data_IF_258719191107
#
_entry.id   IF_258719191107
#
_cell.length_a   1.000
_cell.length_b   1.000
_cell.length_c   1.000
_cell.angle_alpha   90.00
_cell.angle_beta   90.00
_cell.angle_gamma   90.00
#
_symmetry.space_group_name_H-M   'P 1'
#
loop_
_entity.id
_entity.type
_entity.pdbx_description
1 polymer ?
#
# COMPACT_ATOMS: atom_id res chain seq x y z
N UNK A 1 -15.53 -2.76 7.74
CA UNK A 1 -16.96 -3.68 8.83
C UNK A 1 -16.58 -4.59 9.88
N UNK A 2 -16.80 -4.22 10.99
CA UNK A 2 -16.18 -5.01 12.18
C UNK A 2 -15.82 -6.48 12.06
N UNK A 3 -14.69 -7.02 12.68
CA UNK A 3 -14.08 -8.40 12.30
C UNK A 3 -15.10 -9.11 13.13
N UNK A 4 -16.06 -8.52 14.40
CA UNK A 4 -16.96 -9.66 15.06
C UNK A 4 -18.24 -9.84 13.79
N UNK A 5 -18.74 -8.83 13.25
CA UNK A 5 -19.85 -8.91 12.38
C UNK A 5 -19.18 -10.36 11.36
N UNK A 6 -18.29 -10.50 10.77
CA UNK A 6 -17.82 -11.89 9.97
C UNK A 6 -17.99 -12.59 10.74
N UNK A 7 -17.31 -13.24 12.12
CA UNK A 7 -17.06 -14.39 12.95
C UNK A 7 -18.39 -14.51 13.20
N UNK A 8 -19.87 -13.38 13.49
CA UNK A 8 -20.94 -13.64 14.27
C UNK A 8 -22.03 -14.46 13.13
N UNK A 9 -21.40 -13.74 11.60
CA UNK A 9 -22.41 -14.36 10.55
C UNK A 9 -21.41 -16.14 10.01
N UNK A 10 -20.43 -16.05 10.47
CA UNK A 10 -19.83 -17.01 9.95
C UNK A 10 -20.29 -18.19 11.07
N UNK A 11 -20.32 -18.25 12.21
CA UNK A 11 -21.11 -18.68 13.26
C UNK A 11 -21.95 -19.24 13.49
N UNK A 12 -23.03 -18.66 12.80
CA UNK A 12 -24.51 -18.75 12.69
C UNK A 12 -24.76 -19.07 11.02
N UNK A 13 -23.89 -19.19 10.10
CA UNK A 13 -23.74 -20.17 9.17
C UNK A 13 -23.68 -21.91 9.35
N UNK A 14 -22.88 -22.11 10.18
CA UNK A 14 -22.62 -23.31 10.52
C UNK A 14 -23.23 -23.73 11.42
N UNK A 15 -23.79 -23.12 12.36
CA UNK A 15 -25.01 -23.28 13.25
C UNK A 15 -26.55 -23.90 12.30
N UNK A 16 -26.56 -23.19 11.77
CA UNK A 16 -27.52 -23.82 10.62
C UNK A 16 -27.18 -25.09 9.56
N UNK A 17 -26.23 -25.06 8.84
CA UNK A 17 -25.43 -26.29 8.71
C UNK A 17 -26.02 -27.72 9.15
N UNK A 18 -25.16 -27.44 10.17
CA UNK A 18 -25.02 -28.58 11.63
C UNK A 18 -26.56 -29.00 11.66
N UNK A 19 -27.44 -28.25 11.54
CA UNK A 19 -29.18 -28.18 12.17
C UNK A 19 -29.90 -28.81 10.96
N UNK A 20 -29.34 -28.40 9.79
CA UNK A 20 -30.37 -29.10 8.53
C UNK A 20 -29.42 -30.71 7.57
N UNK A 21 -28.39 -30.91 8.56
CA UNK A 21 -27.35 -31.80 8.13
C UNK A 21 -28.06 -33.04 9.04
N UNK A 22 -28.35 -33.00 10.14
CA UNK A 22 -28.87 -33.79 11.34
C UNK A 22 -30.38 -34.01 10.78
N UNK A 23 -31.34 -33.42 10.04
CA UNK A 23 -32.61 -33.40 9.60
C UNK A 23 -32.65 -33.84 8.24
N UNK A 24 -32.23 -34.02 7.25
CA UNK A 24 -32.71 -34.77 6.24
C UNK A 24 -31.99 -35.42 5.22
N UNK A 25 -32.39 -36.47 4.69
CA UNK A 25 -31.71 -37.51 3.28
C UNK A 25 -31.36 -36.97 1.97
N UNK A 26 -30.45 -38.29 2.09
CA UNK A 26 -29.63 -38.15 1.28
C UNK A 26 -29.73 -37.76 -0.35
N UNK A 27 -30.68 -36.74 -0.51
CA UNK A 27 -30.76 -36.06 -1.64
C UNK A 27 -30.17 -34.33 -1.41
N UNK A 28 -30.84 -33.79 -0.19
CA UNK A 28 -30.25 -32.44 0.22
C UNK A 28 -28.67 -32.12 0.60
N UNK A 29 -28.02 -32.86 0.35
CA UNK A 29 -26.46 -33.16 0.31
C UNK A 29 -25.80 -32.26 -0.26
N UNK A 30 -26.01 -32.24 -1.52
CA UNK A 30 -25.15 -31.31 -2.32
C UNK A 30 -25.67 -29.66 -2.57
N UNK A 31 -27.05 -29.63 -2.40
CA UNK A 31 -27.64 -28.54 -1.91
C UNK A 31 -27.09 -27.75 -0.72
N UNK A 32 -27.15 -28.78 0.26
CA UNK A 32 -26.74 -28.53 1.24
C UNK A 32 -25.26 -28.21 1.45
N UNK A 33 -24.35 -28.59 0.70
CA UNK A 33 -22.71 -28.53 0.49
C UNK A 33 -22.63 -27.28 -0.18
N UNK A 34 -23.55 -26.59 -1.24
CA UNK A 34 -23.34 -25.86 -2.15
C UNK A 34 -23.25 -23.96 -1.45
N UNK A 35 -24.76 -24.06 -0.38
CA UNK A 35 -24.85 -22.91 0.41
C UNK A 35 -23.71 -22.31 1.21
N UNK A 36 -23.00 -23.02 1.67
CA UNK A 36 -21.61 -22.72 2.63
C UNK A 36 -20.58 -21.80 1.45
N UNK A 37 -20.55 -22.90 0.63
CA UNK A 37 -19.38 -22.67 -0.47
C UNK A 37 -19.96 -21.26 -1.30
N UNK A 38 -21.05 -20.60 -1.36
CA UNK A 38 -22.33 -19.50 -1.93
C UNK A 38 -21.70 -18.28 -1.20
N UNK A 39 -21.91 -18.61 0.39
CA UNK A 39 -21.31 -17.72 1.23
C UNK A 39 -20.35 -17.33 1.55
N UNK A 40 -19.16 -18.56 1.61
CA UNK A 40 -18.04 -17.97 1.95
C UNK A 40 -17.15 -17.03 0.72
N UNK A 41 -18.02 -17.96 -0.68
CA UNK A 41 -17.56 -17.22 -1.79
C UNK A 41 -17.99 -15.67 -1.89
N UNK A 42 -19.56 -15.30 -1.38
CA UNK A 42 -19.78 -13.74 -1.42
C UNK A 42 -19.13 -13.03 0.05
N UNK A 43 -19.07 -13.72 0.73
CA UNK A 43 -18.16 -13.04 2.17
C UNK A 43 -16.91 -12.90 1.47
N UNK A 44 -16.12 -13.09 1.21
CA UNK A 44 -14.93 -13.28 0.17
C UNK A 44 -14.91 -11.97 -0.98
N UNK A 45 -15.84 -12.22 -1.42
CA UNK A 45 -15.79 -10.96 -2.56
C UNK A 45 -16.06 -9.73 -2.06
N UNK A 46 -17.37 -9.61 -0.99
CA UNK A 46 -17.60 -8.43 -0.40
C UNK A 46 -15.91 -8.23 0.52
N UNK A 47 -15.31 -8.65 1.06
CA UNK A 47 -14.28 -8.70 2.06
C UNK A 47 -13.29 -7.63 1.06
N UNK A 48 -13.22 -8.14 -0.56
CA UNK A 48 -12.17 -7.59 -1.16
C UNK A 48 -12.52 -6.65 -1.74
N UNK A 49 -14.43 -6.17 -2.13
CA UNK A 49 -15.07 -5.07 -2.48
C UNK A 49 -14.48 -3.67 -1.22
N UNK A 50 -14.84 -4.29 -0.25
CA UNK A 50 -14.19 -3.17 1.09
C UNK A 50 -13.10 -3.09 1.46
N UNK A 51 -12.05 -3.84 1.07
CA UNK A 51 -10.60 -3.60 1.44
C UNK A 51 -10.00 -2.78 -0.29
N UNK A 52 -10.64 -2.80 -0.98
CA UNK A 52 -10.30 -2.08 -2.38
C UNK A 52 -11.06 -0.71 -2.41
N UNK A 53 -12.51 -0.64 -1.13
CA UNK A 53 -12.72 0.38 -1.37
C UNK A 53 -11.98 1.37 -0.01
N UNK A 54 -11.37 0.64 0.83
CA UNK A 54 -10.71 1.47 2.31
C UNK A 54 -9.64 1.99 1.50
N UNK A 55 -8.87 1.17 0.45
CA UNK A 55 -7.74 1.40 -0.75
C UNK A 55 -7.73 3.01 -1.06
N UNK A 56 -8.98 2.87 -2.09
CA UNK A 56 -9.58 3.81 -2.92
C UNK A 56 -10.04 4.82 -2.23
N UNK A 57 -10.80 5.26 -0.57
CA UNK A 57 -10.76 6.05 0.10
C UNK A 57 -9.70 6.70 0.63
N UNK A 58 -8.35 6.69 -0.22
CA UNK A 58 -7.20 7.09 0.18
C UNK A 58 -6.89 7.94 -1.64
N UNK A 59 -7.76 7.76 -2.49
CA UNK A 59 -7.99 8.12 -4.19
C UNK A 59 -9.17 8.92 -3.76
N UNK A 60 -9.42 10.27 -2.92
CA UNK A 60 -10.81 11.12 -3.43
C UNK A 60 -11.39 11.00 -4.37
N UNK A 61 -12.39 10.71 -4.63
CA UNK A 61 -13.22 10.54 -5.78
C UNK A 61 -13.11 10.57 -7.59
N UNK A 62 -11.77 10.08 -7.65
CA UNK A 62 -11.07 10.28 -8.72
C UNK A 62 -11.31 9.50 -9.84
N UNK A 63 -12.51 9.30 -10.50
CA UNK A 63 -13.12 9.08 -10.90
C UNK A 63 -14.53 9.60 -11.76
N UNK A 64 -15.05 10.31 -11.12
CA UNK A 64 -16.14 11.59 -11.79
C UNK A 64 -15.83 12.71 -12.49
N UNK A 65 -14.36 12.79 -12.48
CA UNK A 65 -13.91 14.27 -13.21
C UNK A 65 -13.36 13.82 -14.49
N UNK A 66 -13.43 14.60 -15.62
CA UNK A 66 -13.04 14.12 -16.73
C UNK A 66 -12.01 14.08 -16.68
N UNK A 67 -11.33 13.25 -17.92
CA UNK A 67 -9.68 12.43 -18.19
C UNK A 67 -8.79 14.00 -18.01
N UNK A 68 -9.24 14.98 -18.42
CA UNK A 68 -8.15 16.36 -18.32
C UNK A 68 -8.21 17.28 -16.96
N UNK A 69 -8.95 16.98 -16.11
CA UNK A 69 -9.07 17.56 -15.07
C UNK A 69 -8.10 16.59 -13.88
N UNK A 70 -8.21 15.37 -14.11
CA UNK A 70 -7.69 14.06 -13.41
C UNK A 70 -6.07 14.39 -14.05
N UNK A 71 -5.75 14.64 -15.30
CA UNK A 71 -4.44 14.91 -15.73
C UNK A 71 -4.06 16.51 -15.08
N UNK A 72 -4.54 16.97 -15.23
CA UNK A 72 -4.29 18.23 -14.99
C UNK A 72 -3.61 18.81 -12.95
N UNK A 73 -4.68 17.71 -12.24
CA UNK A 73 -4.41 17.52 -11.19
C UNK A 73 -3.69 16.42 -10.69
N UNK A 74 -3.08 15.43 -11.36
CA UNK A 74 -1.99 14.63 -11.56
C UNK A 74 -0.60 15.24 -11.33
N UNK A 75 -0.33 16.37 -12.71
CA UNK A 75 0.18 17.16 -12.76
C UNK A 75 0.94 18.33 -12.02
N UNK A 76 -0.24 18.88 -10.82
CA UNK A 76 -0.56 19.70 -10.28
C UNK A 76 0.39 19.06 -8.72
N UNK A 77 0.03 17.81 -8.71
CA UNK A 77 0.72 17.36 -7.79
C UNK A 77 2.13 16.62 -7.50
N UNK A 78 2.37 16.29 -8.83
CA UNK A 78 3.61 15.84 -9.32
C UNK A 78 4.82 17.31 -9.34
N UNK A 79 3.75 18.53 -9.41
CA UNK A 79 4.92 19.88 -9.87
C UNK A 79 5.26 20.16 -8.29
N UNK A 80 4.18 20.29 -7.23
CA UNK A 80 4.06 19.86 -6.17
C UNK A 80 5.13 19.17 -5.57
N UNK A 81 5.45 17.83 -5.72
CA UNK A 81 6.54 16.99 -5.08
C UNK A 81 8.01 17.12 -5.73
N UNK A 82 8.27 18.05 -6.74
CA UNK A 82 9.28 18.31 -7.33
C UNK A 82 9.72 19.91 -6.41
N UNK A 83 8.44 20.43 -5.99
CA UNK A 83 9.20 21.65 -5.73
C UNK A 83 9.84 21.65 -4.52
N UNK A 84 8.96 20.34 -3.88
CA UNK A 84 9.50 20.11 -2.06
C UNK A 84 11.00 19.14 -2.45
N UNK A 85 11.37 18.68 -3.39
CA UNK A 85 12.94 18.42 -3.86
C UNK A 85 13.61 19.40 -3.65
N UNK A 86 13.27 20.33 -4.15
CA UNK A 86 14.08 21.76 -4.27
C UNK A 86 14.40 22.16 -2.85
N UNK A 87 13.27 22.22 -2.52
CA UNK A 87 13.03 23.14 -0.43
C UNK A 87 14.24 22.36 0.57
N UNK A 88 13.48 22.78 1.50
CA UNK A 88 14.26 21.75 2.75
C UNK A 88 14.75 20.48 3.16
N UNK A 89 15.48 20.33 3.21
CA UNK A 89 16.03 18.57 4.01
C UNK A 89 14.82 18.04 4.42
N UNK A 90 13.86 18.77 5.51
CA UNK A 90 13.12 18.79 6.54
C UNK A 90 12.04 18.46 5.35
N UNK A 91 11.65 19.17 4.44
CA UNK A 91 10.54 18.86 3.23
C UNK A 91 10.87 17.33 2.70
N UNK A 92 11.90 17.18 2.46
CA UNK A 92 12.72 16.00 1.89
C UNK A 92 12.41 14.75 2.81
N UNK A 93 12.56 14.96 3.88
CA UNK A 93 12.35 13.92 4.84
C UNK A 93 10.72 13.46 5.16
N UNK A 94 9.73 14.56 5.57
CA UNK A 94 8.57 14.36 5.35
C UNK A 94 7.90 13.92 4.69
N UNK A 95 8.44 13.91 2.99
CA UNK A 95 7.17 13.52 1.90
C UNK A 95 8.21 12.64 1.33
N UNK A 96 9.13 13.03 1.00
CA UNK A 96 10.12 11.84 -0.10
C UNK A 96 10.61 11.14 0.40
N UNK A 97 11.18 10.86 1.26
CA UNK A 97 11.59 10.23 2.00
C UNK A 97 11.00 8.47 2.35
N UNK A 98 9.55 8.85 2.98
CA UNK A 98 8.76 7.82 3.00
C UNK A 98 8.18 6.78 1.80
N UNK A 99 8.33 8.09 0.57
CA UNK A 99 7.80 7.39 -0.43
C UNK A 99 8.81 6.41 -1.43
N UNK A 100 10.23 7.16 -1.15
CA UNK A 100 10.94 6.59 -1.74
C UNK A 100 11.39 5.26 -0.95
N UNK A 101 11.43 5.07 0.39
CA UNK A 101 11.85 3.86 1.04
C UNK A 101 10.82 2.77 1.03
N UNK A 102 9.41 2.93 0.84
CA UNK A 102 8.30 2.40 0.58
C UNK A 102 8.75 1.41 -0.54
N UNK A 103 9.16 2.44 -2.19
CA UNK A 103 9.01 1.78 -2.96
C UNK A 103 10.56 0.94 -3.72
N UNK A 104 11.43 1.39 -2.78
CA UNK A 104 12.75 0.42 -2.41
C UNK A 104 12.00 -0.97 -1.71
N UNK A 105 11.82 -0.62 -0.64
CA UNK A 105 10.96 -2.50 -0.16
C UNK A 105 10.03 -2.99 -1.27
N UNK A 106 8.91 -2.68 -1.80
CA UNK A 106 8.24 -2.68 -2.47
C UNK A 106 9.60 -3.33 -3.95
N UNK A 107 10.12 -3.02 -4.23
CA UNK A 107 11.27 -3.68 -5.53
C UNK A 107 12.15 -4.54 -5.16
N UNK A 108 12.83 -4.33 -4.05
CA UNK A 108 14.10 -5.47 -3.51
C UNK A 108 12.84 -6.20 -2.79
N UNK A 109 11.93 -6.26 -2.42
CA UNK A 109 11.14 -7.07 -1.12
C UNK A 109 12.32 -7.49 0.00
N UNK A 110 12.99 -6.19 0.35
CA UNK A 110 13.49 -6.14 1.81
C UNK A 110 13.26 -5.26 2.70
N UNK A 111 12.07 -5.66 3.61
CA UNK A 111 11.80 -5.14 4.78
C UNK A 111 12.82 -4.27 5.87
N UNK A 112 12.85 -2.79 5.26
CA UNK A 112 13.90 -2.79 6.57
C UNK A 112 13.21 -2.51 8.18
N UNK A 113 12.52 -3.19 8.57
CA UNK A 113 11.88 -3.76 9.68
C UNK A 113 12.46 -4.94 9.98
N UNK A 114 13.29 -5.77 9.19
CA UNK A 114 13.64 -7.54 9.41
C UNK A 114 14.47 -7.34 9.16
N UNK A 115 15.40 -6.51 8.33
CA UNK A 115 16.80 -6.90 8.58
C UNK A 115 17.80 -5.07 7.87
N UNK A 116 17.91 -4.57 8.63
CA UNK A 116 18.74 -3.23 8.47
C UNK A 116 19.70 -3.50 7.70
N UNK A 117 20.74 -4.21 7.94
CA UNK A 117 22.11 -4.21 7.22
C UNK A 117 21.79 -4.41 5.95
N UNK A 118 20.96 -5.44 5.60
CA UNK A 118 20.91 -5.89 4.28
C UNK A 118 20.12 -4.94 3.33
N UNK A 119 19.20 -4.08 4.27
CA UNK A 119 18.51 -3.24 3.36
C UNK A 119 19.81 -2.06 3.30
N UNK A 120 20.18 -1.68 4.06
CA UNK A 120 21.54 -0.56 3.94
C UNK A 120 23.03 -1.43 2.64
N UNK A 121 23.06 -2.32 2.73
CA UNK A 121 24.00 -3.13 1.75
C UNK A 121 23.64 -2.87 0.28
N UNK A 122 21.99 -3.29 -0.14
CA UNK A 122 21.22 -3.41 -1.01
C UNK A 122 21.30 -1.56 -1.55
N UNK A 123 20.99 -1.15 -0.87
CA UNK A 123 20.40 0.48 -1.06
C UNK A 123 22.23 1.23 -1.57
N UNK A 124 23.28 0.71 -0.79
CA UNK A 124 24.47 1.52 -1.64
C UNK A 124 25.12 0.31 -2.51
N UNK A 125 24.62 -1.02 -2.52
CA UNK A 125 24.93 -1.19 -3.86
C UNK A 125 24.22 -0.26 -5.07
N UNK A 126 22.88 -0.28 -4.95
CA UNK A 126 21.87 0.32 -6.08
C UNK A 126 22.26 1.87 -6.01
N UNK A 127 22.15 2.82 -5.30
CA UNK A 127 22.25 4.09 -5.26
C UNK A 127 24.07 4.76 -4.88
N UNK A 128 24.39 4.43 -4.34
CA UNK A 128 25.79 4.84 -3.79
C UNK A 128 25.45 5.67 -2.55
N UNK A 129 27.04 6.00 -1.77
CA UNK A 129 26.92 6.24 -0.31
C UNK A 129 25.91 7.70 -0.47
N UNK A 130 25.92 8.74 -1.86
CA UNK A 130 25.81 9.86 -1.92
C UNK A 130 24.16 9.85 -2.19
N UNK A 131 23.68 9.06 -2.61
CA UNK A 131 21.89 8.79 -3.35
C UNK A 131 21.71 8.14 -2.33
N UNK A 132 22.18 7.17 -1.46
CA UNK A 132 21.96 6.11 -0.18
C UNK A 132 20.88 7.31 1.18
N UNK A 133 21.92 7.86 1.78
CA UNK A 133 21.56 8.76 2.56
C UNK A 133 20.09 9.45 2.62
N UNK A 134 19.73 9.73 1.30
CA UNK A 134 18.54 10.62 1.12
C UNK A 134 17.14 9.27 0.90
N UNK A 135 17.61 8.12 0.49
CA UNK A 135 16.59 7.02 0.74
C UNK A 135 16.64 6.30 1.74
N UNK A 136 17.13 6.35 2.71
CA UNK A 136 17.26 5.74 4.14
C UNK A 136 16.56 5.95 4.69
N UNK A 137 15.55 4.93 5.23
CA UNK A 137 14.10 5.18 6.40
C UNK A 137 15.49 5.55 7.58
N UNK A 138 15.91 5.31 7.74
CA UNK A 138 16.82 5.49 9.47
C UNK A 138 17.64 7.34 9.35
N UNK A 139 17.68 7.80 8.21
CA UNK A 139 18.84 9.13 8.05
C UNK A 139 17.61 9.73 7.89
N UNK A 140 16.70 9.88 8.94
CA UNK A 140 15.85 11.58 9.35
C UNK A 140 16.11 12.26 10.47
N UNK A 141 16.29 13.37 9.79
CA UNK A 141 16.95 14.43 10.35
C UNK A 141 15.71 15.68 10.47
N UNK A 142 14.75 15.15 11.48
CA UNK A 142 13.56 15.92 11.34
C UNK A 142 13.54 17.83 12.03
N UNK A 143 15.02 17.95 12.72
CA UNK A 143 15.24 19.00 13.41
C UNK A 143 16.03 19.94 12.34
N UNK A 144 16.64 19.41 11.13
CA UNK A 144 17.27 20.22 10.26
C UNK A 144 16.49 20.55 9.59
N UNK A 145 15.90 21.83 9.66
CA UNK A 145 15.18 22.28 8.86
C UNK A 145 15.74 23.22 7.95
N UNK A 146 17.23 23.99 7.90
CA UNK A 146 17.87 25.01 7.41
C UNK A 146 18.52 24.48 6.22
N UNK A 147 18.94 23.05 6.21
CA UNK A 147 19.65 22.37 5.28
C UNK A 147 19.13 22.33 3.81
N UNK A 148 20.20 22.25 2.68
CA UNK A 148 19.20 22.56 1.79
C UNK A 148 19.00 20.74 1.37
N UNK A 149 17.58 20.90 0.27
CA UNK A 149 17.31 19.64 0.14
C UNK A 149 18.39 19.03 -0.76
N UNK A 150 18.74 17.78 -1.33
CA UNK A 150 19.19 17.22 -2.32
C UNK A 150 19.51 17.91 -4.01
N UNK A 151 17.91 18.52 -4.08
CA UNK A 151 17.36 18.97 -5.40
C UNK A 151 17.10 17.71 -6.15
N UNK A 152 16.10 18.49 -7.21
CA UNK A 152 15.42 17.75 -8.15
C UNK A 152 16.27 16.99 -9.23
N UNK A 153 17.79 17.12 -9.15
CA UNK A 153 18.76 15.93 -10.08
C UNK A 153 18.85 15.03 -9.19
N UNK A 154 18.79 14.96 -7.62
CA UNK A 154 18.97 13.88 -7.04
C UNK A 154 17.79 12.92 -6.95
N UNK A 155 16.63 13.32 -7.05
CA UNK A 155 15.46 12.92 -6.80
C UNK A 155 15.31 12.38 -8.24
N UNK A 156 15.50 12.71 -9.75
CA UNK A 156 15.25 12.53 -10.55
C UNK A 156 16.41 10.63 -11.10
N UNK A 157 17.69 11.16 -10.30
CA UNK A 157 18.78 9.59 -10.58
C UNK A 157 18.18 8.92 -9.78
N UNK A 158 17.53 8.86 -8.82
CA UNK A 158 16.89 7.89 -7.68
C UNK A 158 16.25 6.85 -8.40
N UNK A 159 14.53 8.21 -8.83
CA UNK A 159 13.44 7.07 -9.45
C UNK A 159 14.66 6.84 -10.50
N UNK A 160 15.36 7.32 -11.66
CA UNK A 160 15.32 6.54 -12.65
C UNK A 160 16.66 4.84 -12.56
N UNK A 161 17.25 5.14 -11.15
CA UNK A 161 17.36 3.76 -10.73
C UNK A 161 16.43 2.74 -10.09
N UNK A 162 15.92 3.12 -9.57
CA UNK A 162 14.58 2.40 -9.01
C UNK A 162 13.53 1.94 -9.99
N UNK A 163 13.56 2.34 -11.08
CA UNK A 163 12.71 2.10 -12.41
C UNK A 163 13.41 1.10 -13.31
N UNK A 164 14.88 1.13 -13.11
CA UNK A 164 15.56 0.23 -13.77
C UNK A 164 15.90 -0.97 -12.92
N UNK A 165 15.26 -1.27 -11.47
CA UNK A 165 14.95 -2.62 -11.23
C UNK A 165 14.22 -3.52 -11.46
#
# INVERSE_FOLDING_TARGET
MNRTAIVVTALLAVGVLELAAFGRAREAMLVLAAIPVAVALTALILSLRERAKADTDHFPDEMENGPLEMLRRWEARANMLATRADGTRADWDRYLRPLLAKEFELSTGLRVAKNRKATEAAGLLQFGPELWRWVDPANVALRDQTTRAPGRAALDEILRRLQRM
#
